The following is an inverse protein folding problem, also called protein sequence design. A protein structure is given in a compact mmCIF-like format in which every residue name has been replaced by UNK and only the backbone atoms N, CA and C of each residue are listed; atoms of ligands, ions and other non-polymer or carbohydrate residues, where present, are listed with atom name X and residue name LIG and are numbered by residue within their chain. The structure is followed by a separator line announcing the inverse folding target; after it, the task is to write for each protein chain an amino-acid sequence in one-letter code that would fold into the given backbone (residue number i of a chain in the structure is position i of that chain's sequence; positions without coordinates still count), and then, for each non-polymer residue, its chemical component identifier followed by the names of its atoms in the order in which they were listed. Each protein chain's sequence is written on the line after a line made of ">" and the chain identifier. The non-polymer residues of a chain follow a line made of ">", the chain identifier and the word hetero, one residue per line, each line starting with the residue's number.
data_IF_535474289811
#
_entry.id   IF_535474289811
#
_cell.length_a   1.000
_cell.length_b   1.000
_cell.length_c   1.000
_cell.angle_alpha   90.00
_cell.angle_beta   90.00
_cell.angle_gamma   90.00
#
_symmetry.space_group_name_H-M   'P 1'
#
loop_
_entity.id
_entity.type
_entity.pdbx_description
1 polymer ?
#
# COMPACT_ATOMS: atom_id res chain seq x y z
N UNK A 1 -8.56 18.78 4.03
CA UNK A 1 -9.40 18.10 4.85
C UNK A 1 -8.09 18.10 5.92
N UNK A 2 -9.07 18.62 7.35
CA UNK A 2 -8.17 18.07 8.67
C UNK A 2 -7.74 16.89 8.94
N UNK A 3 -8.91 15.65 8.39
CA UNK A 3 -8.65 14.27 8.10
C UNK A 3 -8.34 13.92 6.96
N UNK A 4 -7.47 12.49 6.64
CA UNK A 4 -7.63 11.96 5.55
C UNK A 4 -9.25 11.03 5.63
N UNK A 5 -9.60 11.38 4.39
CA UNK A 5 -10.75 11.12 3.58
C UNK A 5 -10.60 9.63 2.89
N UNK A 6 -10.82 8.50 3.01
CA UNK A 6 -11.09 7.29 2.52
C UNK A 6 -12.88 7.54 1.66
N UNK A 7 -12.48 6.77 0.23
CA UNK A 7 -13.39 6.73 -0.26
C UNK A 7 -13.09 5.19 -1.78
N UNK A 8 -13.88 5.38 -2.68
CA UNK A 8 -13.10 4.25 -3.81
C UNK A 8 -11.21 4.41 -3.88
N UNK A 9 -10.89 5.63 -3.04
CA UNK A 9 -9.78 5.94 -3.03
C UNK A 9 -9.13 6.65 -1.98
N UNK A 10 -8.04 7.31 -1.77
CA UNK A 10 -8.01 8.28 -0.55
C UNK A 10 -7.85 9.59 -0.62
N UNK A 11 -7.93 10.76 -0.19
CA UNK A 11 -7.48 12.41 0.00
C UNK A 11 -6.71 12.24 1.56
N UNK A 12 -5.27 13.10 1.23
CA UNK A 12 -5.17 13.51 2.61
C UNK A 12 -4.48 14.77 2.49
N UNK A 13 -4.04 15.66 3.44
CA UNK A 13 -3.51 16.77 3.44
C UNK A 13 -2.32 16.10 3.80
N UNK A 14 -0.84 16.64 3.51
CA UNK A 14 0.61 16.86 3.72
C UNK A 14 0.65 18.23 4.25
N UNK A 15 1.82 18.51 4.92
CA UNK A 15 1.98 19.69 5.08
C UNK A 15 3.45 19.28 4.70
N UNK A 16 4.50 20.06 4.33
CA UNK A 16 5.88 19.79 4.10
C UNK A 16 6.54 20.34 5.50
N UNK A 17 7.14 19.35 6.07
CA UNK A 17 8.34 19.33 7.17
C UNK A 17 9.36 19.79 6.56
N UNK A 18 10.03 21.17 6.78
CA UNK A 18 11.22 21.41 6.63
C UNK A 18 12.28 20.72 7.65
N UNK A 19 12.85 19.17 7.00
CA UNK A 19 13.61 18.02 8.02
C UNK A 19 13.65 17.21 7.33
N UNK A 20 15.71 17.40 6.88
CA UNK A 20 16.14 15.99 6.79
C UNK A 20 16.44 15.35 5.16
N UNK A 21 16.61 16.03 4.42
CA UNK A 21 17.35 16.17 2.85
C UNK A 21 18.00 15.28 2.54
N UNK A 22 18.23 13.68 3.25
CA UNK A 22 18.78 12.75 2.73
C UNK A 22 18.01 11.64 1.77
N UNK A 23 16.48 11.84 1.98
CA UNK A 23 16.18 10.91 0.82
C UNK A 23 15.47 12.13 -0.63
N UNK A 24 16.28 12.20 -1.20
CA UNK A 24 15.43 12.90 -3.09
C UNK A 24 14.20 13.01 -2.83
N UNK A 25 13.40 13.28 -1.82
CA UNK A 25 12.19 14.03 -2.45
C UNK A 25 12.04 15.56 -2.38
N UNK A 26 11.98 15.92 -3.76
CA UNK A 26 11.27 17.37 -3.30
C UNK A 26 10.33 17.56 -2.41
N UNK A 27 10.64 18.28 -1.31
CA UNK A 27 9.29 18.09 -0.63
C UNK A 27 9.38 20.02 -0.86
N UNK A 28 7.96 19.75 -1.19
CA UNK A 28 7.15 20.84 -1.48
C UNK A 28 6.49 21.79 -0.64
N UNK A 29 7.35 23.14 -0.58
CA UNK A 29 6.91 23.98 0.91
C UNK A 29 6.19 24.56 0.61
N UNK A 30 5.23 24.71 -0.31
CA UNK A 30 3.78 24.76 0.24
C UNK A 30 2.74 23.38 0.53
N UNK A 31 1.93 23.36 1.57
CA UNK A 31 1.01 22.05 1.66
C UNK A 31 0.37 21.36 0.26
N UNK A 32 0.39 20.19 0.42
CA UNK A 32 -0.43 19.33 -0.86
C UNK A 32 -1.31 18.48 -0.49
N UNK A 33 -2.30 18.06 -1.74
CA UNK A 33 -3.42 17.03 -1.10
C UNK A 33 -2.55 16.24 -2.30
N UNK A 34 -2.56 15.17 -1.27
CA UNK A 34 -2.06 13.47 -1.76
C UNK A 34 -3.76 12.78 -2.21
N UNK A 35 -4.06 12.30 -3.40
CA UNK A 35 -5.35 11.77 -4.10
C UNK A 35 -4.23 10.55 -4.60
N UNK A 36 -4.98 9.07 -4.23
CA UNK A 36 -4.73 8.07 -4.43
C UNK A 36 -5.77 7.13 -4.73
N UNK A 37 -5.87 5.89 -5.24
CA UNK A 37 -4.96 5.40 -6.22
C UNK A 37 -5.99 5.14 -7.47
N UNK A 38 -5.50 4.86 -8.78
CA UNK A 38 -6.10 4.49 -9.64
C UNK A 38 -6.47 3.14 -9.48
N UNK A 39 -5.37 2.20 -9.36
CA UNK A 39 -5.59 0.43 -9.00
C UNK A 39 -5.90 -0.41 -10.04
N UNK A 40 -5.05 0.00 -11.01
CA UNK A 40 -5.11 -0.85 -12.31
C UNK A 40 -4.78 -2.23 -11.83
N UNK A 41 -5.07 -3.35 -12.09
CA UNK A 41 -5.33 -4.68 -11.54
C UNK A 41 -4.06 -5.19 -12.97
N UNK A 42 -3.24 -5.97 -12.59
CA UNK A 42 -2.55 -6.76 -13.46
C UNK A 42 -1.41 -6.52 -14.36
N UNK A 43 -1.38 -4.88 -13.83
CA UNK A 43 -0.44 -3.75 -14.72
C UNK A 43 0.67 -3.76 -13.72
N UNK A 44 2.01 -4.13 -14.31
CA UNK A 44 3.27 -4.08 -13.78
C UNK A 44 4.12 -2.69 -14.38
N UNK A 45 3.18 -1.95 -15.26
CA UNK A 45 3.76 -0.65 -15.61
C UNK A 45 3.92 0.58 -14.63
N UNK A 46 5.33 1.07 -14.36
CA UNK A 46 5.07 2.18 -12.92
C UNK A 46 5.14 3.47 -14.03
N UNK A 47 5.18 3.51 -15.26
CA UNK A 47 5.08 4.83 -15.62
C UNK A 47 3.64 5.75 -15.11
N UNK A 48 4.08 7.57 -14.93
CA UNK A 48 3.01 8.03 -14.93
C UNK A 48 2.41 8.16 -15.50
N UNK A 49 1.09 7.74 -15.77
CA UNK A 49 0.33 8.10 -16.74
C UNK A 49 -0.70 9.16 -16.51
N UNK A 50 -1.19 10.36 -17.68
CA UNK A 50 -2.16 11.19 -17.25
C UNK A 50 -3.49 10.84 -17.29
N UNK A 51 -3.86 9.97 -18.01
CA UNK A 51 -5.43 9.08 -17.53
C UNK A 51 -5.48 9.13 -16.24
N UNK A 52 -4.74 8.39 -15.38
CA UNK A 52 -4.87 7.85 -13.95
C UNK A 52 -4.64 8.84 -12.87
N UNK A 53 -3.87 10.40 -13.42
CA UNK A 53 -4.60 11.20 -12.84
C UNK A 53 -5.99 12.05 -12.84
N UNK A 54 -6.53 11.27 -13.78
CA UNK A 54 -8.13 11.85 -14.13
C UNK A 54 -8.90 10.71 -13.31
N UNK A 55 -8.65 9.59 -13.57
CA UNK A 55 -9.42 8.68 -12.73
C UNK A 55 -9.70 9.30 -11.57
N UNK A 56 -8.08 9.12 -10.70
CA UNK A 56 -7.94 10.08 -9.18
C UNK A 56 -8.96 10.95 -8.64
N UNK A 57 -9.06 11.92 -9.59
CA UNK A 57 -10.05 12.93 -9.72
C UNK A 57 -11.26 12.61 -9.68
N UNK A 58 -11.64 12.19 -10.69
CA UNK A 58 -13.33 11.65 -10.63
C UNK A 58 -13.96 10.91 -9.64
N UNK A 59 -12.83 9.90 -9.27
CA UNK A 59 -12.89 9.21 -7.88
C UNK A 59 -13.91 10.55 -6.66
N UNK A 60 -12.35 11.37 -7.09
CA UNK A 60 -12.92 12.23 -5.57
C UNK A 60 -14.05 12.82 -5.62
N UNK A 61 -14.45 13.46 -6.74
CA UNK A 61 -15.71 14.09 -7.37
C UNK A 61 -16.64 13.50 -7.37
N UNK A 62 -16.96 12.48 -7.46
CA UNK A 62 -17.94 11.13 -7.46
C UNK A 62 -18.54 11.42 -6.05
N UNK A 63 -17.43 11.20 -4.89
CA UNK A 63 -17.51 10.65 -3.46
C UNK A 63 -17.71 11.92 -2.90
N UNK A 64 -16.96 13.23 -3.46
CA UNK A 64 -17.44 14.21 -2.73
C UNK A 64 -17.19 15.45 -3.85
N UNK A 65 -18.27 15.84 -4.48
CA UNK A 65 -18.89 17.07 -5.29
C UNK A 65 -18.29 18.12 -5.21
N UNK A 66 -18.43 18.59 -4.41
CA UNK A 66 -17.45 19.67 -3.55
C UNK A 66 -16.36 19.93 -3.97
N UNK A 67 -15.31 19.35 -4.03
CA UNK A 67 -14.11 19.37 -3.85
C UNK A 67 -13.77 19.78 -5.63
N UNK A 68 -14.72 19.32 -6.21
CA UNK A 68 -14.68 20.13 -7.62
C UNK A 68 -14.40 21.73 -8.03
N UNK A 69 -14.85 22.39 -7.11
CA UNK A 69 -14.68 23.71 -6.55
C UNK A 69 -13.09 23.88 -6.22
N UNK A 70 -12.58 23.15 -5.87
CA UNK A 70 -11.04 23.53 -5.01
C UNK A 70 -10.41 22.76 -6.22
N UNK A 71 -10.63 21.64 -6.72
CA UNK A 71 -9.21 20.83 -7.22
C UNK A 71 -9.37 20.83 -8.97
N UNK A 72 -8.30 21.60 -9.16
CA UNK A 72 -8.30 21.91 -10.56
C UNK A 72 -8.56 21.02 -11.81
N UNK A 73 -8.97 21.42 -12.54
CA UNK A 73 -9.79 20.16 -13.83
C UNK A 73 -8.80 19.88 -14.37
N UNK A 74 -7.66 20.72 -15.10
CA UNK A 74 -6.36 20.35 -15.66
C UNK A 74 -5.56 19.71 -14.11
N UNK A 75 -5.29 18.24 -14.96
CA UNK A 75 -4.56 17.48 -14.45
C UNK A 75 -2.64 17.25 -14.76
N UNK A 76 -2.63 17.93 -15.65
CA UNK A 76 -1.12 17.43 -16.53
C UNK A 76 -0.16 18.27 -15.65
N UNK A 77 -0.59 18.73 -14.72
CA UNK A 77 0.46 19.67 -13.81
C UNK A 77 0.63 18.67 -12.35
N UNK A 78 0.21 17.79 -12.55
CA UNK A 78 -0.29 16.54 -11.17
C UNK A 78 0.93 15.90 -11.40
N UNK A 79 1.87 16.38 -10.09
CA UNK A 79 2.79 15.18 -9.58
C UNK A 79 2.35 13.83 -9.48
N UNK A 80 3.07 12.68 -9.89
CA UNK A 80 2.49 11.03 -9.50
C UNK A 80 3.47 10.48 -9.04
N UNK A 81 2.95 9.13 -8.51
CA UNK A 81 3.93 8.08 -8.00
C UNK A 81 2.78 7.44 -8.75
N UNK A 82 3.83 5.84 -8.99
CA UNK A 82 3.40 4.79 -9.07
C UNK A 82 4.27 3.65 -8.65
N UNK A 83 3.49 2.49 -8.28
CA UNK A 83 4.95 1.67 -7.82
C UNK A 83 3.10 0.56 -7.85
N UNK A 84 4.50 -1.10 -7.91
CA UNK A 84 3.84 -2.25 -7.80
C UNK A 84 3.18 -2.59 -6.70
N UNK A 85 1.60 -3.27 -6.30
CA UNK A 85 1.33 -3.60 -5.04
C UNK A 85 1.01 -5.30 -5.33
N UNK A 86 2.31 -5.87 -4.49
CA UNK A 86 1.85 -7.21 -4.74
C UNK A 86 0.58 -7.51 -3.29
N UNK A 87 -0.25 -8.49 -4.03
CA UNK A 87 -1.03 -9.11 -2.86
C UNK A 87 -1.50 -10.23 -3.41
N UNK A 88 -1.85 -11.19 -2.45
CA UNK A 88 -2.21 -12.89 -2.35
C UNK A 88 -3.62 -12.80 -3.24
N UNK A 89 -4.29 -13.57 -3.52
CA UNK A 89 -5.31 -13.95 -3.78
C UNK A 89 -6.40 -13.95 -2.74
N UNK A 90 -5.81 -14.49 -1.69
CA UNK A 90 -6.94 -14.38 -0.65
C UNK A 90 -6.35 -13.42 1.02
N UNK A 91 -6.07 -12.10 0.05
CA UNK A 91 -5.67 -10.85 0.77
C UNK A 91 -5.16 -11.20 1.77
N UNK A 92 -4.16 -11.86 2.23
CA UNK A 92 -3.42 -12.14 3.61
C UNK A 92 -1.89 -11.90 3.24
N UNK A 93 -1.01 -11.30 4.20
CA UNK A 93 0.13 -11.08 3.90
C UNK A 93 1.18 -12.44 4.00
N UNK A 94 2.18 -12.18 3.00
CA UNK A 94 3.46 -13.48 3.57
C UNK A 94 4.25 -13.19 4.01
N UNK A 95 4.01 -13.85 5.64
CA UNK A 95 5.61 -13.63 6.73
C UNK A 95 5.46 -15.20 6.85
N UNK A 96 7.19 -15.34 6.78
CA UNK A 96 7.54 -16.84 8.19
C UNK A 96 8.41 -17.45 7.01
N UNK A 97 8.58 -18.65 7.24
CA UNK A 97 9.84 -19.13 6.43
C UNK A 97 9.74 -20.21 5.29
N UNK A 98 10.36 -19.96 4.09
CA UNK A 98 10.21 -20.49 2.73
C UNK A 98 10.30 -22.38 2.67
N UNK A 99 9.07 -23.11 2.56
CA UNK A 99 9.45 -24.98 1.85
C UNK A 99 10.42 -24.99 2.20
N UNK A 100 11.38 -24.61 0.76
CA UNK A 100 12.31 -25.22 0.23
C UNK A 100 13.94 -24.61 0.42
N UNK A 101 13.35 -23.71 2.13
CA UNK A 101 14.92 -22.96 2.32
C UNK A 101 14.83 -22.93 4.22
N UNK A 102 16.08 -23.84 4.51
CA UNK A 102 15.28 -23.45 6.22
C UNK A 102 16.14 -21.98 6.44
N UNK A 103 16.76 -21.29 5.58
CA UNK A 103 17.55 -19.86 5.99
C UNK A 103 16.61 -18.44 5.12
N UNK A 104 15.62 -18.59 4.77
CA UNK A 104 15.04 -17.56 3.41
C UNK A 104 13.75 -17.80 4.35
N UNK A 105 13.41 -16.50 5.31
CA UNK A 105 12.20 -16.06 5.88
C UNK A 105 11.66 -14.95 4.80
N UNK A 106 10.45 -14.67 4.32
CA UNK A 106 10.23 -13.85 3.81
C UNK A 106 8.79 -13.06 4.83
N UNK A 107 8.35 -11.53 4.74
CA UNK A 107 7.75 -10.90 4.78
C UNK A 107 7.21 -9.73 3.59
N UNK A 108 6.11 -10.11 2.88
CA UNK A 108 5.53 -9.62 1.57
C UNK A 108 3.82 -9.78 1.71
N UNK A 109 3.95 -9.53 0.30
CA UNK A 109 2.35 -9.31 -0.11
C UNK A 109 1.49 -8.38 1.04
N UNK A 110 1.83 -7.18 1.04
CA UNK A 110 0.65 -6.89 2.24
C UNK A 110 -0.05 -6.31 1.37
N UNK A 111 -0.56 -6.27 0.56
CA UNK A 111 -1.61 -5.33 0.06
C UNK A 111 -2.37 -4.21 0.08
N UNK A 112 -3.29 -3.74 0.58
CA UNK A 112 -3.36 -2.29 0.55
C UNK A 112 -3.35 -1.60 2.53
N UNK A 113 -2.93 -3.00 3.45
CA UNK A 113 -2.89 -2.95 4.61
C UNK A 113 -1.51 -2.62 4.97
N UNK A 114 -0.37 -2.80 4.62
CA UNK A 114 0.94 -2.70 4.39
C UNK A 114 1.52 -1.53 5.91
N UNK A 115 0.90 -0.65 5.85
CA UNK A 115 1.43 0.44 7.61
C UNK A 115 0.91 -0.45 8.49
N UNK A 116 -0.77 -1.22 8.47
CA UNK A 116 -1.23 -1.40 9.35
C UNK A 116 -0.49 -2.69 10.38
N UNK A 117 0.09 -3.29 9.14
CA UNK A 117 -0.15 -5.00 9.50
C UNK A 117 1.38 -5.26 9.59
N UNK A 118 2.27 -4.15 8.78
CA UNK A 118 3.97 -4.69 8.65
C UNK A 118 4.75 -4.26 10.35
N UNK A 119 4.02 -3.81 11.03
CA UNK A 119 4.75 -3.79 12.55
C UNK A 119 4.32 -5.22 13.14
N UNK A 120 3.15 -5.70 13.25
CA UNK A 120 2.86 -7.30 14.01
C UNK A 120 3.36 -8.21 13.27
N UNK A 121 3.31 -8.40 11.63
CA UNK A 121 3.98 -8.92 11.00
C UNK A 121 5.61 -9.56 11.33
N UNK A 122 6.08 -8.23 11.44
CA UNK A 122 7.33 -8.01 11.81
C UNK A 122 7.89 -8.63 12.94
N UNK A 123 7.24 -8.18 14.33
CA UNK A 123 7.59 -9.03 15.46
C UNK A 123 7.43 -10.51 15.16
N UNK A 124 5.79 -10.65 14.72
CA UNK A 124 5.54 -12.62 14.80
C UNK A 124 6.95 -12.77 13.38
N UNK A 125 7.56 -12.52 12.92
CA UNK A 125 8.49 -12.75 11.82
C UNK A 125 9.51 -13.13 12.73
N UNK A 126 10.57 -12.29 13.34
CA UNK A 126 11.35 -11.83 14.62
C UNK A 126 10.95 -12.58 15.57
N UNK A 127 10.10 -13.26 15.97
CA UNK A 127 9.53 -14.44 16.88
C UNK A 127 9.90 -15.64 16.74
N UNK A 128 9.00 -15.92 15.16
CA UNK A 128 9.34 -17.12 14.49
C UNK A 128 10.47 -17.58 14.29
N UNK A 129 11.31 -16.35 13.95
CA UNK A 129 13.10 -16.58 13.47
C UNK A 129 14.00 -16.83 14.63
N UNK A 130 13.68 -16.00 16.03
CA UNK A 130 14.31 -16.52 17.41
C UNK A 130 13.51 -17.74 18.30
N UNK A 131 12.45 -18.32 18.01
CA UNK A 131 11.67 -19.25 18.87
C UNK A 131 10.95 -18.73 19.90
N UNK A 132 10.84 -17.31 19.50
CA UNK A 132 10.23 -17.34 20.78
C UNK A 132 8.43 -17.06 20.48
N UNK A 133 7.99 -16.55 21.64
CA UNK A 133 6.72 -16.51 21.53
C UNK A 133 6.16 -15.62 21.07
N UNK A 134 4.90 -15.84 19.91
CA UNK A 134 4.41 -14.72 18.79
C UNK A 134 3.32 -14.17 19.52
N UNK A 135 3.07 -12.99 18.90
CA UNK A 135 1.96 -12.27 19.74
C UNK A 135 0.43 -12.80 18.80
N UNK A 136 0.90 -13.62 17.94
CA UNK A 136 -0.57 -13.80 16.59
C UNK A 136 -0.13 -15.19 17.18
N UNK A 137 -1.80 -16.05 17.12
CA UNK A 137 -1.96 -17.25 17.40
C UNK A 137 -2.04 -18.14 16.22
N UNK A 138 -1.34 -19.21 16.58
CA UNK A 138 -1.32 -20.52 15.39
C UNK A 138 -1.97 -20.29 14.47
N UNK A 139 -3.38 -20.16 14.68
CA UNK A 139 -4.28 -19.74 13.38
C UNK A 139 -3.66 -19.03 12.94
N UNK A 140 -3.64 -17.63 12.86
CA UNK A 140 -3.15 -16.39 12.06
C UNK A 140 -1.93 -16.91 11.86
N UNK A 141 -0.72 -17.37 11.95
CA UNK A 141 0.43 -17.50 11.92
C UNK A 141 0.57 -18.58 10.69
N UNK A 142 -0.78 -19.77 10.58
CA UNK A 142 -1.15 -21.08 9.55
C UNK A 142 -1.39 -20.01 8.56
N UNK A 143 -2.28 -18.63 8.34
CA UNK A 143 -2.98 -17.80 7.49
C UNK A 143 -1.85 -16.86 6.65
N UNK A 144 -0.87 -16.49 7.58
CA UNK A 144 0.17 -16.16 7.26
C UNK A 144 0.90 -16.75 6.26
N UNK A 145 1.65 -17.77 6.57
CA UNK A 145 2.25 -19.05 6.07
C UNK A 145 2.48 -18.69 4.46
N UNK A 146 3.82 -18.66 4.35
CA UNK A 146 4.67 -18.81 2.54
C UNK A 146 3.56 -20.44 2.06
N UNK A 147 3.41 -21.24 2.69
CA UNK A 147 3.36 -22.79 2.15
C UNK A 147 1.81 -22.83 2.58
N UNK A 148 0.76 -22.04 2.68
CA UNK A 148 -0.78 -21.92 2.53
C UNK A 148 -0.96 -22.79 1.74
N UNK A 149 -1.81 -23.84 1.74
CA UNK A 149 -2.38 -24.28 0.49
C UNK A 149 -2.99 -23.09 -0.54
N UNK A 150 -4.05 -22.37 0.48
CA UNK A 150 -4.56 -21.00 -0.76
C UNK A 150 -3.34 -20.63 -1.84
N UNK A 151 -2.36 -20.36 -1.48
CA UNK A 151 -1.08 -19.96 -2.37
C UNK A 151 -0.53 -20.71 -3.20
N UNK A 152 -0.57 -22.39 -3.36
CA UNK A 152 -0.45 -23.26 -3.72
C UNK A 152 -1.38 -23.81 -5.09
N UNK A 153 -2.64 -23.87 -4.80
CA UNK A 153 -3.89 -23.44 -5.47
C UNK A 153 -4.19 -22.48 -6.68
N UNK A 154 -3.32 -22.68 -8.05
CA UNK A 154 -3.85 -21.66 -8.95
C UNK A 154 -5.15 -21.45 -8.50
N UNK A 155 -5.27 -19.75 -9.49
CA UNK A 155 -6.63 -18.93 -9.09
C UNK A 155 -7.57 -19.82 -10.69
N UNK A 156 -8.18 -20.34 -10.87
CA UNK A 156 -8.84 -20.72 -12.24
C UNK A 156 -9.51 -19.77 -12.75
#
# INVERSE_FOLDING_TARGET
>A
PKIPLKYSGYCARFNAQSGDDKLNTVVAAEPYLLLGASFIRNDTNTDIRPEEHQISRDKLITAIPEMASIIPADTSLWRGRAGIRTQTPDYHPIVGQLANSQRIWTMSAMGAKGYALAPICAEALADMMLGSFSPLSETMLARLSPNRTRLQTPLV
#
